data_IF_232169305477
#
_entry.id   IF_232169305477
#
_cell.length_a   1.000
_cell.length_b   1.000
_cell.length_c   1.000
_cell.angle_alpha   90.00
_cell.angle_beta   90.00
_cell.angle_gamma   90.00
#
_symmetry.space_group_name_H-M   'P 1'
#
loop_
_entity.id
_entity.type
_entity.pdbx_description
1 polymer ?
#
# COMPACT_ATOMS: atom_id res chain seq x y z
N UNK A 1 6.56 24.67 6.92
CA UNK A 1 5.88 24.17 6.12
C UNK A 1 4.43 24.25 6.52
N UNK A 2 3.37 24.76 4.99
CA UNK A 2 1.91 24.09 5.63
C UNK A 2 1.75 23.04 5.91
N UNK A 3 0.76 22.52 7.20
CA UNK A 3 -0.04 21.74 7.46
C UNK A 3 -0.55 21.04 6.77
N UNK A 4 -0.55 19.61 6.45
CA UNK A 4 -1.36 19.06 5.54
C UNK A 4 -2.00 17.96 6.13
N UNK A 5 -2.95 18.01 6.22
CA UNK A 5 -4.29 17.00 6.89
C UNK A 5 -4.67 16.10 5.69
N UNK A 6 -4.54 14.70 5.91
CA UNK A 6 -4.57 13.39 5.03
C UNK A 6 -6.06 13.17 5.95
N UNK A 7 -6.90 12.90 4.83
CA UNK A 7 -8.58 12.40 5.21
C UNK A 7 -8.84 10.79 4.79
N UNK A 8 -8.76 9.90 5.23
CA UNK A 8 -9.11 8.28 4.78
C UNK A 8 -10.51 8.28 5.06
N UNK A 9 -11.36 7.70 4.23
CA UNK A 9 -12.22 6.61 3.70
C UNK A 9 -12.36 5.68 2.70
N UNK A 10 -12.21 4.30 3.30
CA UNK A 10 -11.49 3.23 3.19
C UNK A 10 -12.60 2.58 3.37
N UNK A 11 -12.54 1.27 3.03
CA UNK A 11 -13.58 0.09 3.48
C UNK A 11 -13.95 -0.09 5.05
N UNK A 12 -12.96 -0.01 5.57
CA UNK A 12 -12.58 -0.12 7.03
C UNK A 12 -13.07 0.96 8.05
N UNK A 13 -12.34 2.30 7.44
CA UNK A 13 -12.51 3.49 8.45
C UNK A 13 -13.22 4.54 7.43
N UNK A 14 -13.63 5.34 8.30
CA UNK A 14 -14.55 6.46 7.42
C UNK A 14 -14.28 7.93 8.53
N UNK A 15 -14.11 9.15 7.58
CA UNK A 15 -13.69 10.39 8.54
C UNK A 15 -12.46 10.49 9.25
N UNK A 16 -11.52 9.34 9.28
CA UNK A 16 -10.83 9.27 10.06
C UNK A 16 -9.35 10.54 9.32
N UNK A 17 -8.47 10.86 10.07
CA UNK A 17 -7.88 12.02 9.66
C UNK A 17 -6.57 12.39 10.70
N UNK A 18 -5.07 12.33 9.59
CA UNK A 18 -4.25 12.45 10.48
C UNK A 18 -3.20 13.54 9.78
N UNK A 19 -2.73 14.46 10.56
CA UNK A 19 -1.43 15.29 10.59
C UNK A 19 -0.22 14.29 9.37
N UNK A 20 -0.16 14.81 8.39
CA UNK A 20 1.43 14.47 7.93
C UNK A 20 2.50 14.86 8.71
N UNK A 21 3.15 14.49 9.41
CA UNK A 21 4.31 15.25 10.32
C UNK A 21 5.79 15.50 9.17
N UNK A 22 6.08 14.53 8.48
CA UNK A 22 7.18 14.27 7.82
C UNK A 22 6.66 14.44 5.96
N UNK A 23 7.87 14.64 5.20
CA UNK A 23 7.64 15.28 3.66
C UNK A 23 7.84 13.05 3.20
N UNK A 24 6.84 13.23 2.01
CA UNK A 24 6.97 11.75 1.14
C UNK A 24 8.35 11.27 0.71
N UNK A 25 9.02 10.33 0.82
CA UNK A 25 10.24 10.11 0.90
C UNK A 25 11.31 10.47 0.99
N UNK A 26 11.39 11.11 2.72
CA UNK A 26 12.30 12.23 3.35
C UNK A 26 12.69 11.47 4.54
N UNK A 27 13.41 11.63 5.80
CA UNK A 27 13.60 11.88 6.96
C UNK A 27 13.26 10.37 7.13
N UNK A 28 13.97 9.16 6.41
CA UNK A 28 14.11 7.78 6.79
C UNK A 28 15.10 7.49 7.90
N UNK A 29 15.03 6.50 8.36
CA UNK A 29 15.92 6.08 9.15
C UNK A 29 17.36 6.03 8.70
N UNK A 30 18.57 6.27 8.88
CA UNK A 30 19.65 5.78 8.27
C UNK A 30 19.89 4.59 7.59
N UNK A 31 19.43 4.07 8.27
CA UNK A 31 19.72 2.52 7.81
C UNK A 31 18.76 1.88 6.87
N UNK A 32 17.54 2.46 6.98
CA UNK A 32 16.46 2.24 5.88
C UNK A 32 16.73 3.12 4.65
N UNK A 33 17.39 1.74 3.18
CA UNK A 33 17.84 2.09 1.85
C UNK A 33 17.32 1.37 1.28
N UNK A 34 15.57 2.10 1.13
CA UNK A 34 14.76 1.10 0.06
C UNK A 34 15.53 0.90 -1.40
N UNK A 35 15.41 0.07 -2.11
CA UNK A 35 15.67 -0.03 -3.30
C UNK A 35 14.47 0.28 -4.32
N UNK A 36 13.76 0.21 -4.41
CA UNK A 36 12.41 0.31 -4.54
C UNK A 36 11.49 1.47 -4.24
N UNK A 37 10.95 2.48 -4.59
CA UNK A 37 9.85 3.71 -4.20
C UNK A 37 8.97 2.41 -4.55
N UNK A 38 7.22 2.97 -3.72
CA UNK A 38 6.10 2.72 -3.84
C UNK A 38 5.38 2.45 -4.96
N UNK A 39 5.54 3.48 -5.55
CA UNK A 39 5.25 3.48 -6.69
C UNK A 39 5.91 2.20 -8.00
N UNK A 40 6.88 2.02 -7.69
CA UNK A 40 7.80 0.90 -8.29
C UNK A 40 7.22 -0.49 -7.74
N UNK A 41 7.13 -0.54 -6.03
CA UNK A 41 6.23 -1.50 -5.96
C UNK A 41 4.86 -2.23 -6.60
N UNK A 42 3.73 -1.30 -6.70
CA UNK A 42 2.72 -1.27 -6.83
C UNK A 42 2.50 -1.30 -8.88
N UNK A 43 3.87 -1.04 -9.12
CA UNK A 43 4.09 -1.23 -10.87
C UNK A 43 4.46 -2.55 -11.08
N UNK A 44 4.98 -3.21 -10.39
CA UNK A 44 6.10 -4.33 -10.63
C UNK A 44 4.75 -5.61 -9.85
N UNK A 45 3.79 -4.72 -9.03
CA UNK A 45 2.96 -5.86 -8.47
C UNK A 45 2.57 -6.89 -7.63
N UNK A 46 3.79 -6.19 -6.82
CA UNK A 46 4.10 -7.32 -5.41
C UNK A 46 3.67 -7.52 -4.70
N UNK A 47 1.82 -7.10 -4.70
CA UNK A 47 0.80 -7.08 -3.78
C UNK A 47 -0.29 -8.11 -4.38
N UNK A 48 0.24 -9.41 -6.00
CA UNK A 48 -0.80 -9.66 -6.39
C UNK A 48 -2.39 -8.70 -6.25
N UNK A 49 -2.56 -7.65 -6.78
CA UNK A 49 -3.68 -6.71 -7.18
C UNK A 49 -4.02 -6.45 -6.05
N UNK A 50 -4.71 -7.05 -4.70
CA UNK A 50 -5.57 -7.12 -3.75
C UNK A 50 -5.00 -6.01 -2.87
N UNK A 51 -4.10 -5.22 -2.78
CA UNK A 51 -4.33 -4.40 -1.56
C UNK A 51 -4.05 -3.07 -2.07
N UNK A 52 -4.69 -1.93 -1.58
CA UNK A 52 -4.16 -0.44 -2.02
C UNK A 52 -5.31 0.04 -2.92
N UNK A 53 -6.50 -0.81 -2.92
CA UNK A 53 -7.65 -0.66 -4.05
C UNK A 53 -8.85 0.36 -3.73
N UNK A 54 -8.41 1.02 -2.77
CA UNK A 54 -9.84 1.67 -1.84
C UNK A 54 -9.14 2.65 -0.77
N UNK A 55 -7.85 3.08 -1.02
CA UNK A 55 -7.24 4.29 -0.54
C UNK A 55 -6.58 4.92 -0.83
N UNK A 56 -6.62 5.28 -2.51
CA UNK A 56 -6.48 5.92 -3.55
C UNK A 56 -6.24 7.47 -2.97
N UNK A 57 -6.71 8.25 -2.57
CA UNK A 57 -7.32 9.49 -1.87
C UNK A 57 -6.18 9.72 -0.46
N UNK A 58 -6.04 8.63 -0.10
CA UNK A 58 -4.69 8.93 1.25
C UNK A 58 -3.05 9.06 0.69
N UNK A 59 -2.82 8.57 -0.19
CA UNK A 59 -1.31 8.36 -0.72
C UNK A 59 -1.27 8.63 -2.29
N UNK A 60 -0.37 9.11 -2.12
CA UNK A 60 0.11 9.92 -3.40
C UNK A 60 -0.77 9.28 -4.52
N UNK A 61 -1.14 10.18 -5.45
CA UNK A 61 -1.71 9.77 -7.14
C UNK A 61 -0.84 9.17 -7.73
N UNK A 62 0.61 9.38 -7.85
CA UNK A 62 2.00 9.05 -8.60
C UNK A 62 2.11 7.28 -8.11
N UNK A 63 1.40 7.06 -7.64
CA UNK A 63 1.90 5.72 -7.08
C UNK A 63 0.87 4.80 -7.55
N UNK A 64 0.16 5.51 -7.95
CA UNK A 64 -1.37 4.39 -8.52
C UNK A 64 -1.05 4.72 -10.37
N UNK A 65 -0.33 5.20 -10.46
CA UNK A 65 0.11 5.02 -12.39
C UNK A 65 0.87 3.98 -11.92
N UNK A 66 -0.03 3.31 -13.48
CA UNK A 66 0.62 2.00 -13.82
C UNK A 66 0.21 0.72 -12.44
N UNK A 67 -0.09 1.02 -11.59
CA UNK A 67 -0.06 0.09 -10.51
C UNK A 67 -1.05 -1.11 -11.01
N UNK A 68 -0.51 -2.42 -10.57
CA UNK A 68 -1.32 -3.41 -10.73
C UNK A 68 -2.32 -4.06 -9.71
N UNK A 69 -3.24 -3.57 -9.77
CA UNK A 69 -4.75 -3.81 -8.88
C UNK A 69 -5.96 -4.33 -9.47
N UNK A 70 -6.41 -5.29 -8.27
CA UNK A 70 -7.17 -5.86 -8.28
C UNK A 70 -8.38 -5.85 -7.55
N UNK A 71 -9.47 -4.95 -7.25
CA UNK A 71 -10.48 -5.27 -6.19
C UNK A 71 -11.02 -6.33 -5.57
N UNK A 72 -11.35 -7.36 -6.55
CA UNK A 72 -12.40 -8.47 -6.23
C UNK A 72 -11.34 -9.36 -5.72
N UNK A 73 -10.63 -9.73 -5.89
CA UNK A 73 -9.19 -11.08 -5.67
C UNK A 73 -7.87 -10.72 -5.91
N UNK A 74 -7.25 -11.95 -5.08
CA UNK A 74 -5.81 -12.37 -5.27
C UNK A 74 -5.48 -12.48 -6.63
N UNK A 75 -5.12 -12.17 -7.53
CA UNK A 75 -4.64 -12.72 -8.76
C UNK A 75 -3.24 -12.54 -8.90
N UNK A 76 -2.53 -13.83 -9.19
CA UNK A 76 -0.95 -14.33 -9.44
C UNK A 76 -0.61 -13.60 -10.22
N UNK A 77 -1.05 -13.36 -11.65
CA UNK A 77 -1.03 -13.27 -13.09
C UNK A 77 -0.44 -11.79 -13.12
N UNK A 78 -0.79 -10.86 -11.58
CA UNK A 78 -0.56 -9.51 -11.52
C UNK A 78 0.57 -9.35 -10.44
N UNK A 79 1.07 -10.85 -9.94
CA UNK A 79 2.14 -10.53 -8.98
C UNK A 79 3.28 -10.64 -9.71
N UNK A 80 4.65 -9.74 -9.85
CA UNK A 80 5.92 -9.89 -9.84
C UNK A 80 6.48 -11.43 -10.13
N UNK A 81 6.24 -12.06 -9.11
CA UNK A 81 6.44 -13.46 -9.20
C UNK A 81 5.44 -14.63 -10.13
N UNK A 82 4.35 -14.45 -10.37
CA UNK A 82 3.15 -14.75 -10.76
C UNK A 82 2.93 -16.05 -10.01
N UNK A 83 2.70 -15.92 -8.56
CA UNK A 83 2.60 -16.74 -7.44
C UNK A 83 1.72 -15.92 -6.19
N UNK A 84 0.73 -16.28 -5.48
CA UNK A 84 0.12 -15.80 -4.87
C UNK A 84 1.52 -15.79 -3.30
N UNK A 85 1.76 -14.32 -3.01
CA UNK A 85 2.99 -14.35 -1.71
C UNK A 85 2.14 -14.51 -0.23
N UNK A 86 0.63 -14.18 0.05
CA UNK A 86 -0.14 -14.28 1.31
C UNK A 86 -0.66 -15.38 1.56
N UNK A 87 -0.30 -15.79 3.06
CA UNK A 87 -0.99 -16.53 3.84
C UNK A 87 -2.74 -16.16 3.76
N UNK A 88 -3.74 -17.63 4.40
CA UNK A 88 -5.03 -17.11 4.67
C UNK A 88 -4.56 -16.09 6.30
N UNK A 89 -5.52 -15.48 6.38
CA UNK A 89 -6.01 -14.79 7.66
C UNK A 89 -6.32 -15.71 9.07
N UNK A 90 -6.65 -17.01 8.43
CA UNK A 90 -6.49 -18.13 9.85
C UNK A 90 -4.86 -18.42 9.77
N UNK A 91 -4.63 -18.06 9.00
CA UNK A 91 -2.61 -18.72 9.31
C UNK A 91 -1.96 -17.87 10.52
N UNK A 92 -2.56 -16.34 10.08
CA UNK A 92 -1.93 -15.66 11.02
C UNK A 92 -2.66 -15.31 12.61
N UNK A 93 -4.13 -15.59 12.09
CA UNK A 93 -4.89 -15.71 13.66
C UNK A 93 -4.11 -16.61 14.61
N UNK A 94 -3.75 -18.43 14.32
CA UNK A 94 -3.70 -19.25 15.08
C UNK A 94 -1.70 -18.74 15.50
N UNK A 95 -1.25 -18.18 14.96
CA UNK A 95 0.05 -17.95 15.07
C UNK A 95 0.08 -16.09 16.38
N UNK A 96 -0.97 -15.78 16.84
CA UNK A 96 -1.43 -15.11 17.31
C UNK A 96 -1.30 -13.29 17.00
N UNK A 97 -0.96 -13.59 15.54
CA UNK A 97 -1.27 -11.95 14.93
C UNK A 97 -2.71 -11.34 14.95
#
# INVERSE_FOLDING_TARGET
MATVIVQVNDLMQTNYKYERTEPVGKNYHPDFRPELTPQEMLELGVFGGKYMTDCQDEFPAEWFKNAKLCAERHDPALNFFGVNASQPLSVWQEKGW
#
